data_IF_663710404121
#
_entry.id   IF_663710404121
#
_cell.length_a   1.000
_cell.length_b   1.000
_cell.length_c   1.000
_cell.angle_alpha   90.00
_cell.angle_beta   90.00
_cell.angle_gamma   90.00
#
_symmetry.space_group_name_H-M   'P 1'
#
loop_
_entity.id
_entity.type
_entity.pdbx_description
1 polymer ?
#
# COMPACT_ATOMS: atom_id res chain seq x y z
N UNK A 1 1.19 12.07 -24.64
CA UNK A 1 1.04 10.33 -23.74
C UNK A 1 0.03 10.31 -22.96
N UNK A 2 -0.76 9.59 -22.66
CA UNK A 2 -1.99 9.91 -21.36
C UNK A 2 -1.66 8.35 -20.62
N UNK A 3 -1.55 8.62 -19.35
CA UNK A 3 -1.72 7.92 -18.31
C UNK A 3 -2.81 7.20 -17.50
N UNK A 4 -3.18 5.69 -17.35
CA UNK A 4 -4.31 5.56 -17.06
C UNK A 4 -4.28 4.99 -15.72
N UNK A 5 -4.53 5.48 -14.41
CA UNK A 5 -4.51 4.76 -12.78
C UNK A 5 -5.29 4.31 -12.41
N UNK A 6 -5.59 2.89 -12.30
CA UNK A 6 -6.63 2.09 -11.49
C UNK A 6 -6.68 2.59 -10.06
N UNK A 7 -8.14 3.33 -10.24
CA UNK A 7 -8.11 3.61 -8.65
C UNK A 7 -8.56 2.15 -7.68
N UNK A 8 -8.33 1.49 -6.73
CA UNK A 8 -8.60 1.03 -5.39
C UNK A 8 -9.32 1.64 -4.97
N UNK A 9 -10.39 0.98 -4.24
CA UNK A 9 -11.60 1.82 -3.20
C UNK A 9 -12.16 0.41 -2.01
N UNK A 10 -12.41 1.61 -1.29
CA UNK A 10 -13.30 0.05 -0.03
C UNK A 10 -14.76 1.08 0.37
N UNK A 11 -15.80 0.03 0.29
CA UNK A 11 -17.16 0.87 0.87
C UNK A 11 -16.78 2.08 0.55
N UNK A 12 -16.96 2.44 -0.50
CA UNK A 12 -16.94 4.24 -1.06
C UNK A 12 -16.14 4.63 -1.26
N UNK A 13 -15.12 4.51 -0.26
CA UNK A 13 -13.44 5.08 0.68
C UNK A 13 -12.61 4.98 -0.77
N UNK A 14 -12.13 6.16 -1.41
CA UNK A 14 -11.06 6.14 -2.34
C UNK A 14 -9.68 5.64 -1.74
N UNK A 15 -8.94 4.61 -2.00
CA UNK A 15 -7.84 4.22 -0.91
C UNK A 15 -6.61 5.55 -0.76
N UNK A 16 -6.38 5.89 0.14
CA UNK A 16 -5.50 6.61 -0.02
C UNK A 16 -3.76 6.31 -0.38
N UNK A 17 -3.95 5.04 -0.82
CA UNK A 17 -2.48 4.53 -1.85
C UNK A 17 -2.55 5.45 -3.39
N UNK A 18 -3.72 5.74 -3.59
CA UNK A 18 -3.85 5.81 -4.90
C UNK A 18 -3.81 7.17 -5.52
N UNK A 19 -4.37 7.97 -4.77
CA UNK A 19 -3.62 9.31 -4.72
C UNK A 19 -1.86 9.88 -4.45
N UNK A 20 -1.16 8.95 -3.75
CA UNK A 20 0.27 8.87 -3.91
C UNK A 20 0.26 8.56 -5.01
N UNK A 21 -0.16 7.27 -6.00
CA UNK A 21 0.00 7.07 -7.49
C UNK A 21 -0.12 7.88 -8.22
N UNK A 22 -1.29 8.55 -8.02
CA UNK A 22 -1.55 9.46 -9.07
C UNK A 22 -0.18 10.68 -8.51
N UNK A 23 0.12 11.24 -7.83
CA UNK A 23 1.00 12.35 -7.89
C UNK A 23 1.93 11.61 -8.35
N UNK A 24 2.79 10.84 -7.93
CA UNK A 24 4.16 9.66 -8.69
C UNK A 24 3.74 10.23 -9.97
N UNK A 25 2.27 9.30 -10.94
CA UNK A 25 2.22 9.26 -12.19
C UNK A 25 2.39 10.75 -12.70
N UNK A 26 2.65 12.02 -11.55
CA UNK A 26 3.02 13.32 -12.96
C UNK A 26 4.22 13.52 -13.54
N UNK A 27 5.05 12.53 -13.27
CA UNK A 27 6.83 12.22 -13.82
C UNK A 27 6.39 11.71 -15.11
N UNK A 28 5.36 11.28 -15.49
CA UNK A 28 5.08 10.13 -16.72
C UNK A 28 5.03 11.49 -17.84
N UNK A 29 4.62 12.55 -17.90
CA UNK A 29 4.63 14.18 -17.97
C UNK A 29 3.13 14.12 -19.41
N UNK A 30 1.97 13.66 -18.45
CA UNK A 30 0.96 13.47 -19.72
C UNK A 30 -0.46 13.82 -18.88
N UNK A 31 -1.95 13.92 -19.35
CA UNK A 31 -2.49 14.01 -18.54
C UNK A 31 -2.63 12.56 -18.02
N UNK A 32 -3.55 12.14 -16.49
CA UNK A 32 -3.63 11.31 -15.86
C UNK A 32 -5.33 11.30 -15.68
N UNK A 33 -5.70 10.13 -16.51
CA UNK A 33 -6.86 9.60 -16.00
C UNK A 33 -7.00 8.65 -14.71
N UNK A 34 -8.15 8.97 -13.47
CA UNK A 34 -8.13 7.70 -13.25
C UNK A 34 -9.34 7.00 -13.27
N UNK A 35 -9.12 5.77 -13.73
CA UNK A 35 -10.12 4.45 -13.53
C UNK A 35 -10.59 3.88 -12.45
N UNK A 36 -11.71 4.62 -12.55
CA UNK A 36 -13.10 3.95 -10.60
C UNK A 36 -14.09 2.98 -11.33
N UNK A 37 -13.60 1.38 -10.99
CA UNK A 37 -14.41 0.75 -11.43
C UNK A 37 -15.33 -0.25 -9.72
N UNK A 38 -16.24 -1.11 -10.03
CA UNK A 38 -17.19 -1.55 -9.28
C UNK A 38 -18.25 -0.67 -8.32
N UNK A 39 -18.70 -1.61 -7.50
CA UNK A 39 -20.33 -1.12 -6.88
C UNK A 39 -19.31 0.29 -6.21
N UNK A 40 -20.39 1.25 -5.78
CA UNK A 40 -19.83 2.81 -5.32
C UNK A 40 -19.35 3.37 -6.15
N UNK A 41 -18.62 2.92 -7.74
CA UNK A 41 -17.99 4.09 -8.39
C UNK A 41 -18.15 5.17 -8.66
N UNK A 42 -19.45 5.85 -8.42
CA UNK A 42 -19.79 7.04 -8.46
C UNK A 42 -19.82 7.62 -7.57
N UNK A 43 -19.57 7.18 -6.12
CA UNK A 43 -19.23 8.01 -5.00
C UNK A 43 -17.60 8.03 -4.84
N UNK A 44 -16.94 7.13 -5.10
CA UNK A 44 -15.88 7.40 -5.21
C UNK A 44 -15.09 7.92 -6.19
N UNK A 45 -15.85 8.30 -7.57
CA UNK A 45 -15.43 8.86 -8.47
C UNK A 45 -15.17 10.37 -8.35
N UNK A 46 -15.82 10.68 -7.50
CA UNK A 46 -16.24 12.55 -6.75
C UNK A 46 -14.76 12.75 -6.03
N UNK A 47 -14.55 11.74 -5.34
CA UNK A 47 -13.21 12.20 -4.29
C UNK A 47 -11.86 11.43 -5.17
N UNK A 48 -12.07 11.14 -6.52
CA UNK A 48 -11.04 10.78 -7.29
C UNK A 48 -10.73 12.38 -8.03
N UNK A 49 -11.58 12.68 -8.42
CA UNK A 49 -12.15 14.32 -9.43
C UNK A 49 -11.34 15.28 -8.54
N UNK A 50 -10.99 14.94 -7.19
CA UNK A 50 -11.00 16.24 -5.99
C UNK A 50 -9.47 16.13 -5.71
N UNK A 51 -8.78 14.73 -6.83
CA UNK A 51 -7.33 14.75 -6.62
C UNK A 51 -6.16 15.63 -7.37
N UNK A 52 -5.35 16.41 -6.94
CA UNK A 52 -4.49 16.86 -7.95
C UNK A 52 -4.08 16.17 -9.22
N UNK A 53 -4.17 16.78 -10.22
CA UNK A 53 -3.06 16.57 -11.58
C UNK A 53 -4.45 15.16 -12.23
N UNK A 54 -5.39 14.96 -11.86
CA UNK A 54 -6.46 14.34 -12.68
C UNK A 54 -7.11 15.34 -13.48
N UNK A 55 -6.84 15.00 -14.52
CA UNK A 55 -6.99 15.08 -16.13
C UNK A 55 -8.94 15.13 -15.98
N UNK A 56 -9.14 13.57 -15.82
CA UNK A 56 -10.06 12.93 -15.99
C UNK A 56 -10.59 11.91 -15.44
N UNK A 57 -11.90 11.42 -14.91
CA UNK A 57 -12.03 10.42 -14.19
C UNK A 57 -13.09 9.76 -14.85
N UNK A 58 -12.71 8.28 -14.88
CA UNK A 58 -13.52 7.02 -16.15
C UNK A 58 -14.10 6.42 -15.08
N UNK A 59 -15.67 5.86 -15.17
CA UNK A 59 -15.92 5.38 -14.06
C UNK A 59 -16.38 4.03 -15.41
N UNK A 60 -16.99 2.90 -14.54
CA UNK A 60 -17.07 1.50 -14.62
C UNK A 60 -18.13 0.84 -13.64
N UNK A 61 -19.09 1.60 -13.20
CA UNK A 61 -19.86 0.72 -12.33
C UNK A 61 -19.84 -0.90 -11.83
N UNK A 62 -20.24 -0.93 -13.45
CA UNK A 62 -20.94 -2.68 -13.44
C UNK A 62 -19.78 -3.47 -14.26
N UNK A 63 -17.87 -3.32 -13.51
CA UNK A 63 -17.09 -4.37 -13.32
C UNK A 63 -16.87 -4.33 -11.93
N UNK A 64 -16.50 -5.36 -11.73
CA UNK A 64 -16.30 -5.79 -10.27
C UNK A 64 -14.35 -5.65 -10.30
N UNK A 65 -14.26 -5.25 -9.05
CA UNK A 65 -12.48 -4.94 -8.62
C UNK A 65 -11.67 -6.79 -8.80
N UNK A 66 -11.88 -7.70 -9.90
CA UNK A 66 -11.15 -8.63 -10.26
C UNK A 66 -10.37 -8.32 -11.31
N UNK A 67 -9.45 -9.11 -11.43
CA UNK A 67 -8.82 -9.40 -12.48
C UNK A 67 -9.29 -9.96 -13.76
N UNK A 68 -10.42 -10.79 -13.43
CA UNK A 68 -11.15 -11.26 -14.37
C UNK A 68 -12.26 -10.32 -15.29
N UNK A 69 -12.28 -9.06 -14.87
CA UNK A 69 -13.19 -8.32 -15.25
C UNK A 69 -12.53 -6.52 -15.52
N UNK A 70 -11.59 -6.86 -14.58
CA UNK A 70 -10.92 -5.27 -15.08
C UNK A 70 -10.02 -5.77 -15.99
N UNK A 71 -9.14 -6.25 -16.50
CA UNK A 71 -8.50 -6.93 -17.05
C UNK A 71 -8.94 -6.78 -18.76
N UNK A 72 -9.91 -7.08 -19.19
CA UNK A 72 -11.02 -6.78 -20.33
C UNK A 72 -11.32 -5.30 -20.84
N UNK A 73 -11.55 -4.68 -19.60
CA UNK A 73 -11.84 -3.35 -19.63
C UNK A 73 -10.37 -2.44 -19.84
N UNK A 74 -9.88 -2.81 -19.05
CA UNK A 74 -8.53 -2.20 -19.51
C UNK A 74 -7.37 -2.52 -20.68
N UNK A 75 -7.49 -3.75 -21.29
CA UNK A 75 -7.38 -4.26 -22.74
C UNK A 75 -7.95 -3.20 -23.47
N UNK A 76 -9.70 -2.86 -23.26
CA UNK A 76 -10.29 -1.88 -24.13
C UNK A 76 -9.43 -0.62 -24.23
N UNK A 77 -9.43 -0.40 -22.66
CA UNK A 77 -9.09 1.23 -23.02
C UNK A 77 -7.35 1.40 -23.50
N UNK A 78 -6.52 0.45 -23.06
CA UNK A 78 -5.52 -0.09 -23.59
C UNK A 78 -4.84 1.26 -24.55
N UNK A 79 -5.31 1.07 -25.70
CA UNK A 79 -4.95 1.94 -26.98
C UNK A 79 -4.66 3.26 -26.76
N UNK A 80 -5.92 3.89 -25.72
CA UNK A 80 -5.67 5.23 -25.02
C UNK A 80 -4.18 5.91 -24.85
N UNK A 81 -3.82 4.72 -24.06
CA UNK A 81 -2.68 4.94 -22.71
C UNK A 81 -1.61 4.67 -22.86
N UNK A 82 -0.39 5.77 -22.94
CA UNK A 82 1.36 5.19 -22.72
C UNK A 82 1.71 4.65 -21.84
N UNK A 83 0.50 4.72 -20.51
CA UNK A 83 1.05 4.18 -19.36
C UNK A 83 -0.19 3.26 -18.53
N UNK A 84 -0.43 2.59 -18.18
CA UNK A 84 -1.33 1.78 -17.69
C UNK A 84 -1.02 1.33 -15.70
N UNK A 85 -1.21 1.60 -14.38
CA UNK A 85 -0.46 2.19 -13.38
C UNK A 85 -2.04 2.18 -12.54
N UNK A 86 -1.10 1.14 -11.23
CA UNK A 86 -1.65 0.70 -9.97
C UNK A 86 -1.12 0.81 -8.81
N UNK A 87 -1.99 0.55 -7.94
CA UNK A 87 -1.03 0.36 -6.83
C UNK A 87 -0.13 -0.77 -6.74
N UNK A 88 0.63 -0.97 -6.06
CA UNK A 88 1.00 -1.88 -5.76
C UNK A 88 0.45 -3.08 -4.45
N UNK A 89 -0.58 -3.17 -4.59
CA UNK A 89 -1.74 -3.58 -3.25
C UNK A 89 -2.12 -5.51 -4.29
N UNK A 90 -3.24 -5.94 -3.59
CA UNK A 90 -3.86 -6.79 -3.68
C UNK A 90 -4.27 -6.83 -5.23
N UNK A 91 -5.04 -5.98 -5.35
CA UNK A 91 -5.90 -5.46 -7.17
C UNK A 91 -4.82 -5.19 -7.82
N UNK A 92 -3.68 -4.52 -7.77
CA UNK A 92 -2.59 -4.42 -8.39
C UNK A 92 -1.81 -5.52 -9.13
N UNK A 93 -1.65 -6.30 -8.04
CA UNK A 93 -0.56 -7.64 -8.04
C UNK A 93 -1.52 -8.64 -8.57
N UNK A 94 -2.77 -8.53 -8.89
CA UNK A 94 -3.53 -9.45 -9.75
C UNK A 94 -3.66 -9.19 -11.10
N UNK A 95 -4.15 -7.46 -11.59
CA UNK A 95 -4.72 -7.17 -12.45
C UNK A 95 -3.52 -7.14 -13.43
N UNK A 96 -2.69 -6.42 -13.18
CA UNK A 96 -1.59 -5.71 -14.11
C UNK A 96 -0.51 -6.80 -14.95
N UNK A 97 -0.31 -8.11 -14.20
CA UNK A 97 0.48 -9.01 -14.94
C UNK A 97 -0.71 -9.76 -16.21
N UNK A 98 -2.00 -9.65 -15.33
CA UNK A 98 -3.07 -10.62 -16.45
C UNK A 98 -3.11 -10.02 -17.69
N UNK A 99 -3.17 -8.58 -17.35
CA UNK A 99 -3.42 -7.36 -18.45
C UNK A 99 -2.11 -7.49 -19.14
N UNK A 100 -0.81 -7.99 -18.53
CA UNK A 100 0.29 -7.95 -18.97
C UNK A 100 0.78 -8.94 -20.55
N UNK A 101 -0.17 -10.11 -19.85
CA UNK A 101 0.01 -11.40 -20.73
C UNK A 101 -1.09 -11.65 -21.53
N UNK A 102 -2.17 -10.37 -21.53
CA UNK A 102 -3.04 -10.33 -22.77
C UNK A 102 -2.96 -9.27 -23.59
N UNK A 103 -1.89 -8.58 -23.39
CA UNK A 103 -1.21 -7.84 -24.11
C UNK A 103 0.41 -8.11 -24.74
N UNK A 104 0.45 -8.79 -24.24
CA UNK A 104 2.02 -9.84 -25.41
C UNK A 104 3.13 -8.08 -24.29
N UNK A 105 2.88 -7.87 -23.15
CA UNK A 105 3.71 -6.90 -22.71
C UNK A 105 4.65 -7.67 -21.31
N UNK A 106 5.89 -6.70 -20.78
CA UNK A 106 6.43 -7.22 -19.21
C UNK A 106 5.78 -5.85 -18.93
N UNK A 107 5.21 -6.75 -17.39
CA UNK A 107 5.05 -5.35 -16.33
C UNK A 107 6.39 -4.74 -15.49
N UNK A 108 6.46 -3.66 -15.08
CA UNK A 108 7.55 -3.72 -14.33
C UNK A 108 6.49 -3.37 -13.06
N UNK A 109 7.05 -4.23 -12.17
CA UNK A 109 5.86 -4.16 -10.93
C UNK A 109 6.79 -4.01 -9.66
N UNK A 110 5.95 -2.95 -8.36
CA UNK A 110 6.68 -2.72 -7.61
C UNK A 110 7.62 -1.69 -7.39
N UNK A 111 7.09 -0.50 -8.15
CA UNK A 111 8.34 0.33 -8.74
C UNK A 111 8.49 0.93 -7.40
N UNK A 112 9.26 2.02 -6.63
CA UNK A 112 9.96 2.63 -6.06
C UNK A 112 10.45 3.88 -6.51
N UNK A 113 10.67 3.78 -7.46
CA UNK A 113 11.36 5.74 -8.21
C UNK A 113 10.91 5.55 -9.76
N UNK A 114 10.87 6.74 -10.25
CA UNK A 114 10.33 6.99 -11.60
C UNK A 114 11.85 7.80 -11.91
N UNK A 115 12.14 7.67 -13.36
CA UNK A 115 13.34 7.96 -14.05
C UNK A 115 12.71 8.73 -15.44
N UNK A 116 11.81 8.98 -16.08
CA UNK A 116 11.10 9.40 -16.84
C UNK A 116 9.92 8.70 -17.34
N UNK A 117 9.97 8.99 -18.59
CA UNK A 117 8.90 7.62 -18.68
C UNK A 117 9.25 5.85 -18.91
N UNK A 118 9.87 5.48 -18.96
CA UNK A 118 10.54 4.11 -19.23
C UNK A 118 11.87 3.81 -18.20
N UNK A 119 12.11 4.61 -17.32
CA UNK A 119 12.87 4.46 -16.44
C UNK A 119 12.74 3.81 -15.09
N UNK A 120 12.93 2.81 -14.17
CA UNK A 120 12.08 2.68 -13.18
C UNK A 120 13.09 2.12 -11.86
N UNK A 121 12.95 2.51 -10.39
CA UNK A 121 14.30 1.66 -9.60
C UNK A 121 12.66 0.79 -9.50
N UNK A 122 13.43 -0.61 -9.05
CA UNK A 122 12.77 -1.54 -7.96
C UNK A 122 13.28 -2.53 -7.36
N UNK A 123 12.95 -3.00 -5.88
CA UNK A 123 13.66 -3.99 -4.89
C UNK A 123 13.47 -5.31 -5.71
N UNK A 124 14.62 -6.00 -5.49
CA UNK A 124 14.35 -7.47 -5.48
C UNK A 124 15.17 -7.93 -4.48
N UNK A 125 15.06 -9.20 -4.28
CA UNK A 125 15.65 -10.10 -3.22
C UNK A 125 15.62 -9.84 -1.81
N UNK A 126 13.88 -9.71 -1.66
CA UNK A 126 13.42 -9.22 -0.45
C UNK A 126 13.87 -7.46 -0.09
N UNK A 127 14.29 -6.32 -1.20
CA UNK A 127 14.48 -5.29 -0.87
C UNK A 127 16.03 -4.72 -0.07
N UNK A 128 16.90 -6.29 -0.52
CA UNK A 128 18.50 -6.07 -0.27
C UNK A 128 19.20 -5.39 -1.28
N UNK A 129 18.53 -5.34 -2.70
CA UNK A 129 19.42 -4.83 -3.54
C UNK A 129 18.27 -3.98 -4.18
N UNK A 130 18.58 -2.99 -5.09
CA UNK A 130 17.43 -1.83 -6.00
C UNK A 130 17.68 -2.69 -7.66
N UNK A 131 17.31 -2.91 -8.34
CA UNK A 131 17.53 -3.04 -9.94
C UNK A 131 16.38 -1.70 -10.68
N UNK A 132 17.46 -1.16 -11.65
CA UNK A 132 16.76 -0.18 -12.48
C UNK A 132 16.83 -0.77 -13.57
N UNK A 133 15.52 -0.85 -14.10
CA UNK A 133 14.74 -1.21 -15.54
C UNK A 133 14.42 -0.30 -16.64
N UNK A 134 14.97 -0.19 -17.95
CA UNK A 134 14.44 0.11 -18.97
C UNK A 134 13.42 -0.50 -19.43
N UNK A 135 12.36 -0.05 -19.78
CA UNK A 135 10.82 -0.58 -20.48
C UNK A 135 10.93 0.04 -21.79
N UNK A 136 11.59 -0.57 -22.66
CA UNK A 136 11.77 -0.40 -23.86
C UNK A 136 10.08 -0.82 -24.63
N UNK A 137 9.41 -0.41 -24.51
CA UNK A 137 7.86 -1.42 -24.82
C UNK A 137 6.87 -0.22 -25.69
N UNK A 138 5.95 -0.47 -26.33
CA UNK A 138 5.00 0.44 -26.54
C UNK A 138 4.21 0.99 -25.81
N UNK A 139 3.84 0.75 -24.66
CA UNK A 139 2.93 0.87 -23.34
C UNK A 139 3.75 0.26 -21.72
N UNK A 140 3.79 0.92 -21.27
CA UNK A 140 4.08 0.87 -19.42
C UNK A 140 3.10 0.04 -18.73
N UNK A 141 3.08 -1.01 -18.15
CA UNK A 141 1.85 -1.44 -17.04
C UNK A 141 2.63 -1.76 -16.17
N UNK A 142 2.57 -1.01 -15.08
CA UNK A 142 3.43 -0.97 -13.51
C UNK A 142 2.06 -0.98 -12.77
N UNK A 143 3.00 -1.64 -11.12
CA UNK A 143 2.71 -1.68 -10.13
C UNK A 143 3.25 -0.42 -9.38
N UNK A 144 3.10 0.87 -8.81
CA UNK A 144 3.69 1.32 -8.02
C UNK A 144 3.77 1.09 -6.33
N UNK A 145 4.81 1.23 -5.34
CA UNK A 145 4.51 0.84 -4.32
C UNK A 145 3.99 2.10 -3.20
N UNK A 146 2.83 2.48 -3.40
CA UNK A 146 2.98 4.08 -2.65
C UNK A 146 3.11 4.87 -1.84
N UNK A 147 3.61 3.82 -0.29
CA UNK A 147 4.95 4.28 0.54
C UNK A 147 6.09 4.57 0.01
N UNK A 148 6.47 4.19 -1.15
CA UNK A 148 8.06 5.16 -1.69
C UNK A 148 7.21 6.33 -1.85
N UNK A 149 6.52 7.12 -2.33
CA UNK A 149 5.95 8.43 -2.97
C UNK A 149 5.68 9.07 -1.59
N UNK A 150 5.86 10.12 -1.60
CA UNK A 150 5.51 11.38 -0.38
C UNK A 150 3.76 11.22 -0.91
N UNK A 151 3.42 11.78 0.10
CA UNK A 151 1.58 11.86 -0.27
C UNK A 151 1.55 13.86 -1.18
N UNK A 152 0.55 13.06 -1.61
CA UNK A 152 0.05 14.56 -2.61
C UNK A 152 0.07 15.57 -1.91
N UNK A 153 0.69 16.10 -2.80
CA UNK A 153 0.08 17.61 -2.57
C UNK A 153 -1.41 17.95 -2.61
N UNK A 154 -1.93 19.42 -1.41
CA UNK A 154 -2.99 19.56 -1.44
C UNK A 154 -2.91 20.80 -2.09
N UNK A 155 -3.71 20.21 -3.25
CA UNK A 155 -4.40 21.48 -4.76
C UNK A 155 -5.33 22.08 -4.13
N UNK A 156 -6.06 22.78 -4.45
CA UNK A 156 -7.12 23.34 -4.56
C UNK A 156 -8.16 22.60 -5.34
N UNK A 157 -9.37 22.66 -4.34
CA UNK A 157 -10.24 21.60 -4.93
C UNK A 157 -10.68 21.94 -7.16
N UNK A 158 -10.27 21.46 -7.53
CA UNK A 158 -10.53 21.26 -8.86
C UNK A 158 -10.97 20.25 -9.40
N UNK A 159 -12.47 19.87 -9.44
CA UNK A 159 -13.16 18.62 -10.10
C UNK A 159 -13.30 18.25 -11.47
N UNK A 160 -11.81 17.20 -11.86
CA UNK A 160 -11.82 17.06 -13.10
C UNK A 160 -13.22 16.20 -13.33
N UNK A 161 -13.64 16.65 -15.01
CA UNK A 161 -14.64 15.89 -15.56
C UNK A 161 -14.52 14.16 -15.17
N UNK A 162 -15.47 13.78 -14.83
CA UNK A 162 -16.15 12.52 -14.89
C UNK A 162 -17.12 11.96 -16.15
N UNK A 163 -16.69 10.76 -16.40
CA UNK A 163 -17.33 9.94 -17.66
C UNK A 163 -17.35 8.96 -17.78
N UNK A 164 -18.40 8.33 -17.84
CA UNK A 164 -18.33 6.74 -17.82
C UNK A 164 -18.18 6.09 -19.32
N UNK A 165 -17.27 4.93 -18.91
CA UNK A 165 -16.68 4.40 -20.16
C UNK A 165 -17.72 3.45 -20.55
N UNK A 166 -18.23 3.34 -21.81
CA UNK A 166 -19.08 2.55 -22.37
C UNK A 166 -18.45 0.97 -22.71
N UNK A 167 -18.51 0.44 -21.61
CA UNK A 167 -18.05 -1.16 -21.88
C UNK A 167 -19.41 -1.89 -20.83
N UNK A 168 -19.58 -3.09 -22.27
CA UNK A 168 -20.61 -4.00 -21.75
C UNK A 168 -20.48 -5.08 -20.23
N UNK A 169 -19.26 -4.89 -19.23
CA UNK A 169 -18.69 -5.78 -18.44
C UNK A 169 -18.07 -7.38 -18.91
N UNK A 170 -18.07 -7.86 -18.24
CA UNK A 170 -17.82 -9.55 -18.48
C UNK A 170 -18.38 -10.02 -17.20
N UNK A 171 -19.29 -11.42 -17.79
CA UNK A 171 -19.51 -11.89 -16.39
C UNK A 171 -18.39 -12.62 -15.46
N UNK A 172 -18.71 -12.35 -13.99
CA UNK A 172 -17.58 -12.63 -12.99
C UNK A 172 -17.56 -14.23 -12.91
N UNK A 173 -16.17 -14.72 -12.48
CA UNK A 173 -16.36 -16.18 -12.69
C UNK A 173 -16.25 -16.56 -11.16
N UNK A 174 -15.86 -15.58 -10.33
CA UNK A 174 -15.76 -15.90 -8.76
C UNK A 174 -16.97 -14.67 -8.40
N UNK A 175 -17.17 -15.43 -7.62
CA UNK A 175 -18.35 -14.44 -6.74
C UNK A 175 -18.14 -14.11 -5.78
N UNK A 176 -17.86 -12.80 -4.97
CA UNK A 176 -17.58 -12.02 -3.06
C UNK A 176 -19.23 -12.29 -2.81
N UNK A 177 -18.44 -13.37 -1.66
CA UNK A 177 -20.08 -14.17 -0.95
C UNK A 177 -19.70 -13.30 0.37
N UNK A 178 -18.76 -12.83 1.01
CA UNK A 178 -18.78 -12.09 2.61
C UNK A 178 -17.22 -11.58 2.18
N UNK A 179 -17.16 -10.64 3.26
CA UNK A 179 -16.12 -9.79 3.80
C UNK A 179 -15.79 -9.99 5.31
N UNK A 180 -14.76 -10.25 5.95
CA UNK A 180 -14.84 -10.06 7.31
C UNK A 180 -13.77 -8.89 7.41
N UNK A 181 -13.77 -8.33 8.74
CA UNK A 181 -12.80 -6.76 8.54
C UNK A 181 -13.14 -7.12 10.21
N UNK A 182 -11.44 -6.14 10.40
CA UNK A 182 -11.42 -6.02 11.57
C UNK A 182 -11.52 -4.75 11.93
N UNK A 183 -12.83 -4.59 12.38
CA UNK A 183 -13.17 -3.17 12.89
C UNK A 183 -12.56 -2.11 13.81
N UNK A 184 -12.05 -1.31 14.06
CA UNK A 184 -11.76 -0.04 14.37
C UNK A 184 -11.26 1.46 14.00
N UNK A 185 -11.46 2.35 14.74
CA UNK A 185 -10.83 3.43 14.50
C UNK A 185 -9.84 3.88 14.56
N UNK A 186 -8.68 2.62 14.33
CA UNK A 186 -7.30 2.80 13.97
C UNK A 186 -6.77 3.43 12.88
N UNK A 187 -5.56 4.00 12.84
CA UNK A 187 -5.07 4.21 11.56
C UNK A 187 -4.53 3.40 11.06
N UNK A 188 -4.82 3.25 9.18
CA UNK A 188 -4.57 2.29 8.45
C UNK A 188 -2.97 2.23 8.47
N UNK A 189 -2.35 0.74 8.53
CA UNK A 189 -1.32 0.36 8.59
C UNK A 189 -0.40 0.97 7.36
N UNK A 190 -0.84 0.49 6.20
CA UNK A 190 -0.07 1.12 5.22
C UNK A 190 -0.21 3.02 5.09
N UNK A 191 -0.82 3.53 5.62
CA UNK A 191 -0.50 5.27 5.39
C UNK A 191 -0.11 5.57 6.75
N UNK A 192 0.03 5.32 7.64
CA UNK A 192 0.12 5.89 9.17
C UNK A 192 1.61 6.32 8.77
N UNK A 193 1.54 7.62 9.73
CA UNK A 193 2.95 8.03 9.88
C UNK A 193 3.86 7.53 11.20
N UNK A 194 2.67 6.91 12.30
CA UNK A 194 3.75 6.26 13.36
C UNK A 194 2.81 5.14 13.30
N UNK A 195 3.86 3.89 13.46
CA UNK A 195 3.56 2.59 13.63
C UNK A 195 4.28 1.68 14.71
N UNK A 196 3.16 1.38 15.62
CA UNK A 196 3.90 0.40 16.70
C UNK A 196 3.27 -1.31 16.54
N UNK A 197 4.52 -1.81 16.06
CA UNK A 197 4.44 -3.29 15.64
C UNK A 197 5.11 -3.78 17.17
N UNK A 198 4.17 -5.15 17.31
CA UNK A 198 4.88 -6.05 18.35
C UNK A 198 5.30 -7.46 17.62
N UNK A 199 6.28 -8.27 18.10
CA UNK A 199 6.64 -9.15 18.00
C UNK A 199 6.11 -10.28 18.82
N UNK A 200 6.83 -11.85 18.32
CA UNK A 200 6.06 -12.96 18.92
C UNK A 200 6.71 -12.71 20.74
N UNK A 201 7.64 -11.97 20.96
CA UNK A 201 7.67 -11.96 22.46
C UNK A 201 6.54 -10.99 23.34
N UNK A 202 5.84 -10.57 23.15
CA UNK A 202 4.38 -9.80 23.42
C UNK A 202 3.59 -10.83 23.85
N UNK A 203 3.36 -12.19 23.49
CA UNK A 203 3.46 -13.60 24.31
C UNK A 203 1.65 -13.75 24.81
N UNK A 204 0.80 -13.08 23.87
CA UNK A 204 -0.44 -13.52 23.91
C UNK A 204 -1.32 -12.53 23.70
N UNK A 205 -2.80 -12.36 22.78
CA UNK A 205 -3.49 -11.70 22.52
C UNK A 205 -3.64 -10.20 23.78
N UNK A 206 -3.77 -10.69 25.17
CA UNK A 206 -3.90 -9.54 25.91
C UNK A 206 -2.27 -8.97 25.75
N UNK A 207 -1.06 -9.29 25.75
CA UNK A 207 0.17 -8.76 25.62
C UNK A 207 -0.21 -7.92 24.75
N UNK A 208 -0.51 -7.94 23.14
CA UNK A 208 -0.91 -6.73 22.38
C UNK A 208 -2.07 -5.60 22.48
N UNK A 209 -3.13 -5.62 23.67
CA UNK A 209 -3.54 -4.40 24.17
C UNK A 209 -2.25 -3.51 24.68
N UNK A 210 -1.49 -4.33 25.02
CA UNK A 210 -0.53 -2.92 25.50
C UNK A 210 0.16 -2.17 24.89
N UNK A 211 0.79 -2.99 23.58
CA UNK A 211 0.92 -2.04 22.34
C UNK A 211 -0.49 -1.37 22.02
N UNK A 212 -1.38 -1.75 21.70
CA UNK A 212 -2.72 -0.88 21.02
C UNK A 212 -2.96 0.28 21.99
N UNK A 213 -2.50 0.27 23.18
CA UNK A 213 -2.56 1.23 24.19
C UNK A 213 -1.30 2.17 23.89
N UNK A 214 -0.32 1.98 23.84
CA UNK A 214 0.74 2.29 23.05
C UNK A 214 0.69 3.19 22.05
N UNK A 215 -0.15 2.44 20.66
CA UNK A 215 -0.11 3.34 19.69
C UNK A 215 -1.59 4.06 19.51
N UNK A 216 -2.48 3.89 20.61
CA UNK A 216 -3.55 5.05 20.61
C UNK A 216 -3.28 6.31 21.55
N UNK A 217 -1.98 6.20 22.28
CA UNK A 217 -1.71 7.46 22.83
C UNK A 217 -0.78 8.09 21.93
N UNK A 218 -0.19 7.55 20.81
CA UNK A 218 0.72 7.70 19.72
C UNK A 218 -0.01 8.87 18.61
N UNK A 219 -1.75 8.25 18.37
CA UNK A 219 -1.90 8.03 17.33
C UNK A 219 -1.65 7.43 16.51
N UNK A 220 -1.11 5.89 16.53
CA UNK A 220 -0.52 5.28 15.77
C UNK A 220 -1.14 4.23 14.88
N UNK A 221 -0.48 3.23 14.15
CA UNK A 221 -1.14 2.35 13.55
C UNK A 221 -0.72 1.53 14.46
N UNK A 222 -0.85 -0.10 14.73
CA UNK A 222 -0.78 -0.66 15.17
C UNK A 222 -0.35 -2.16 14.24
N UNK A 223 1.00 -2.81 14.12
CA UNK A 223 1.56 -3.86 12.86
C UNK A 223 2.08 -4.73 13.72
N UNK A 224 1.91 -5.97 13.46
CA UNK A 224 2.63 -7.53 14.13
C UNK A 224 3.63 -8.47 13.22
N UNK A 225 4.41 -8.77 13.62
CA UNK A 225 5.26 -9.68 13.21
C UNK A 225 4.54 -11.11 12.48
N UNK A 226 4.48 -11.56 11.08
CA UNK A 226 3.75 -13.17 10.95
C UNK A 226 4.14 -14.21 12.17
N UNK A 227 5.30 -14.14 13.16
CA UNK A 227 5.29 -14.89 14.12
C UNK A 227 4.05 -15.01 15.17
N UNK A 228 3.98 -13.15 15.63
CA UNK A 228 2.46 -13.37 16.26
C UNK A 228 1.23 -13.55 15.94
N UNK A 229 1.43 -13.37 14.65
CA UNK A 229 -0.22 -13.61 13.77
C UNK A 229 -0.18 -15.01 13.61
N UNK A 230 0.55 -15.60 13.14
CA UNK A 230 0.34 -17.21 13.30
C UNK A 230 0.52 -17.80 14.39
N UNK A 231 0.57 -17.02 15.71
CA UNK A 231 0.63 -17.77 17.18
C UNK A 231 -0.74 -17.27 17.29
N UNK A 232 -1.62 -16.48 16.66
CA UNK A 232 -2.96 -15.86 17.08
C UNK A 232 -3.50 -14.91 17.82
N UNK A 233 -2.11 -13.89 18.42
CA UNK A 233 -2.35 -12.55 19.05
C UNK A 233 -2.40 -11.27 18.30
N UNK A 234 -2.60 -11.11 17.07
CA UNK A 234 -2.83 -10.12 16.27
C UNK A 234 -3.43 -10.64 14.90
N UNK A 235 -4.46 -9.95 14.39
CA UNK A 235 -5.07 -10.44 13.39
C UNK A 235 -4.45 -10.54 12.11
N UNK A 236 -4.58 -10.84 10.82
CA UNK A 236 -3.76 -10.99 9.46
C UNK A 236 -3.58 -9.48 9.33
N UNK A 237 -4.61 -8.68 9.15
CA UNK A 237 -4.46 -7.57 8.41
C UNK A 237 -3.59 -6.28 9.27
N UNK A 238 -2.97 -6.93 10.35
CA UNK A 238 -2.10 -6.35 11.09
C UNK A 238 -0.51 -6.85 10.55
N UNK A 239 -0.38 -7.95 10.17
CA UNK A 239 0.90 -8.24 9.51
C UNK A 239 1.67 -7.57 8.89
N UNK A 240 2.86 -6.91 9.38
CA UNK A 240 4.37 -5.98 8.55
C UNK A 240 5.13 -7.49 7.86
N UNK A 241 5.63 -7.05 6.79
CA UNK A 241 6.60 -8.15 6.33
C UNK A 241 6.34 -8.02 4.26
N UNK A 242 6.67 -9.21 4.18
CA UNK A 242 7.29 -9.23 2.87
C UNK A 242 5.91 -10.10 2.58
N UNK A 243 5.13 -10.78 3.35
CA UNK A 243 4.22 -11.58 2.95
C UNK A 243 2.95 -10.58 3.44
N UNK A 244 3.09 -9.43 4.00
CA UNK A 244 1.74 -8.81 4.79
C UNK A 244 2.34 -7.22 4.17
N UNK A 245 1.61 -6.61 4.86
CA UNK A 245 1.68 -4.71 4.54
C UNK A 245 3.02 -4.35 4.73
N UNK A 246 3.47 -3.76 3.95
CA UNK A 246 5.23 -3.20 3.06
C UNK A 246 4.79 -1.50 4.19
N UNK A 247 5.54 -0.75 4.95
CA UNK A 247 5.35 0.33 5.70
C UNK A 247 6.52 1.54 5.21
N UNK A 248 5.96 2.14 5.16
CA UNK A 248 6.97 3.40 5.54
C UNK A 248 6.52 4.76 6.65
N UNK A 249 6.24 4.62 7.34
CA UNK A 249 5.96 5.51 8.33
C UNK A 249 7.32 6.61 8.99
N UNK A 250 7.08 7.73 9.42
CA UNK A 250 7.83 8.69 9.89
C UNK A 250 8.66 7.92 11.18
N UNK A 251 8.11 6.96 11.70
CA UNK A 251 8.38 6.18 12.57
C UNK A 251 7.43 4.95 13.11
N UNK A 252 8.53 4.28 12.91
CA UNK A 252 8.32 2.42 13.48
C UNK A 252 8.82 2.41 15.23
N UNK A 253 7.74 2.24 15.94
CA UNK A 253 8.14 1.37 17.21
C UNK A 253 8.00 0.06 16.89
N UNK A 254 9.25 -0.65 16.95
CA UNK A 254 9.45 -1.91 17.26
C UNK A 254 9.55 -2.76 18.36
N UNK A 255 8.53 -3.81 19.13
CA UNK A 255 8.58 -4.20 20.75
C UNK A 255 8.67 -5.88 20.37
N UNK A 256 9.66 -5.97 21.03
CA UNK A 256 9.90 -7.75 20.87
C UNK A 256 9.99 -8.26 19.32
N UNK A 257 10.49 -7.44 18.97
CA UNK A 257 10.68 -7.78 17.34
C UNK A 257 12.26 -8.36 16.84
N UNK A 258 12.39 -9.90 16.87
CA UNK A 258 13.82 -10.24 16.53
C UNK A 258 14.51 -9.82 15.31
N UNK A 259 14.26 -9.56 14.31
CA UNK A 259 14.09 -8.79 12.94
C UNK A 259 14.64 -9.23 11.78
N UNK A 260 13.70 -10.64 11.66
CA UNK A 260 13.40 -11.49 10.31
C UNK A 260 13.95 -11.05 9.12
N UNK A 261 14.30 -11.47 8.02
CA UNK A 261 14.42 -10.80 7.12
C UNK A 261 12.67 -9.88 6.24
N UNK A 262 12.31 -11.01 6.54
CA UNK A 262 10.79 -11.03 5.67
C UNK A 262 10.31 -10.09 6.23
N UNK A 263 10.10 -9.82 7.92
CA UNK A 263 10.04 -8.29 8.45
C UNK A 263 10.89 -7.49 8.36
N UNK A 264 11.71 -7.49 8.21
CA UNK A 264 12.53 -5.79 7.64
C UNK A 264 11.83 -5.47 6.18
N UNK A 265 12.00 -6.64 5.03
CA UNK A 265 11.45 -5.55 3.76
C UNK A 265 10.22 -5.32 4.21
N UNK A 266 9.51 -5.08 4.93
CA UNK A 266 8.02 -4.82 5.17
C UNK A 266 8.83 -3.40 6.11
N UNK A 267 9.39 -2.87 6.68
CA UNK A 267 9.50 -1.85 7.70
C UNK A 267 10.96 -0.88 6.52
N UNK A 268 11.50 -1.37 5.16
CA UNK A 268 12.56 -0.09 5.39
C UNK A 268 12.26 0.89 4.62
N UNK A 269 11.07 1.24 4.21
CA UNK A 269 10.59 2.75 4.25
C UNK A 269 10.34 3.59 5.20
N UNK A 270 10.58 3.05 6.80
CA UNK A 270 10.38 3.92 8.13
C UNK A 270 11.67 4.91 7.83
N UNK A 271 11.37 6.01 8.18
CA UNK A 271 12.30 7.16 7.89
C UNK A 271 13.33 6.61 9.74
N UNK A 272 12.40 6.20 10.48
CA UNK A 272 13.02 6.32 12.07
C UNK A 272 12.60 4.60 12.80
N UNK A 273 13.41 4.19 13.63
CA UNK A 273 13.07 3.12 14.10
C UNK A 273 13.67 2.96 15.36
N UNK A 274 12.66 2.56 16.33
CA UNK A 274 13.29 2.63 17.96
C UNK A 274 12.55 1.38 18.13
N UNK A 275 13.55 0.16 18.97
CA UNK A 275 13.72 -0.87 18.87
C UNK A 275 14.06 -1.36 20.55
N UNK A 276 12.83 -1.96 20.95
CA UNK A 276 12.72 -2.54 22.13
C UNK A 276 12.91 -3.77 22.49
N UNK A 277 14.07 -4.34 22.87
CA UNK A 277 14.12 -6.05 23.00
C UNK A 277 14.92 -6.01 23.86
N UNK A 278 14.98 -7.75 24.94
CA UNK A 278 15.89 -8.26 25.97
C UNK A 278 17.03 -8.41 25.02
N UNK A 279 17.08 -9.12 23.70
CA UNK A 279 18.14 -9.19 23.16
C UNK A 279 18.93 -8.08 22.31
N UNK A 280 20.34 -7.62 22.81
CA UNK A 280 21.22 -6.94 22.40
C UNK A 280 21.36 -6.77 20.99
N UNK A 281 21.59 -7.99 20.26
CA UNK A 281 22.04 -8.89 19.48
C UNK A 281 21.13 -9.05 18.17
N UNK A 282 19.91 -8.70 18.64
CA UNK A 282 18.50 -9.03 17.57
C UNK A 282 19.35 -8.07 16.26
N UNK A 283 19.00 -9.05 14.89
CA UNK A 283 18.89 -8.21 13.84
C UNK A 283 18.26 -6.49 13.94
N UNK A 284 16.85 -6.55 14.62
CA UNK A 284 16.51 -5.25 14.24
C UNK A 284 17.00 -4.03 15.52
N UNK A 285 17.75 -4.61 16.10
CA UNK A 285 18.12 -3.55 17.19
C UNK A 285 19.64 -3.00 16.47
N UNK A 286 20.47 -3.83 15.47
CA UNK A 286 21.53 -3.26 14.87
C UNK A 286 21.16 -2.26 13.98
N UNK A 287 19.90 -2.55 13.08
CA UNK A 287 19.30 -1.61 12.12
C UNK A 287 18.41 -0.20 12.75
N UNK A 288 18.33 -0.33 14.11
CA UNK A 288 17.53 0.93 14.57
C UNK A 288 18.25 1.98 14.66
N UNK A 289 17.75 2.95 14.99
CA UNK A 289 18.45 4.62 15.21
C UNK A 289 18.28 4.48 17.01
N UNK A 290 17.18 3.90 17.42
CA UNK A 290 17.23 4.24 18.83
C UNK A 290 17.13 2.90 19.40
N UNK A 291 17.85 2.31 20.30
CA UNK A 291 17.88 1.19 20.79
C UNK A 291 17.66 0.72 22.46
N UNK A 292 16.81 0.24 22.92
CA UNK A 292 16.70 0.06 24.37
C UNK A 292 16.38 -1.20 24.85
N UNK A 293 17.56 -1.88 25.50
CA UNK A 293 17.82 -3.21 25.83
C UNK A 293 16.60 -3.27 27.14
N UNK A 294 16.00 -3.95 27.47
CA UNK A 294 14.40 -4.31 28.23
C UNK A 294 13.77 -4.94 28.01
N UNK A 295 12.98 -5.59 29.10
CA UNK A 295 11.50 -6.16 29.02
C UNK A 295 10.43 -5.47 28.77
N UNK A 296 10.06 -5.49 27.77
CA UNK A 296 8.61 -4.86 27.02
C UNK A 296 7.46 -4.64 27.99
N UNK A 297 7.47 -5.44 29.13
CA UNK A 297 6.31 -5.47 30.31
C UNK A 297 7.00 -4.42 31.30
N UNK A 298 7.92 -4.45 31.21
CA UNK A 298 8.13 -3.12 32.32
C UNK A 298 8.42 -1.77 31.16
N UNK A 299 9.28 -1.82 29.95
CA UNK A 299 9.41 -0.66 29.17
C UNK A 299 8.82 0.01 29.20
N UNK A 300 7.46 -0.78 28.22
CA UNK A 300 6.10 0.21 27.61
C UNK A 300 5.07 0.43 28.26
N UNK A 301 4.73 0.12 29.50
CA UNK A 301 3.95 0.95 30.47
C UNK A 301 4.38 2.14 31.21
N UNK A 302 5.93 2.05 30.93
CA UNK A 302 6.79 3.55 31.85
C UNK A 302 6.78 4.48 30.44
N UNK A 303 6.69 3.83 29.28
CA UNK A 303 6.85 5.11 28.15
C UNK A 303 5.36 5.26 28.11
N UNK A 304 4.26 4.87 28.32
CA UNK A 304 2.96 5.21 28.03
C UNK A 304 2.42 6.50 29.45
N UNK A 305 2.98 5.82 30.46
CA UNK A 305 3.12 6.92 31.47
C UNK A 305 4.11 7.86 30.92
N UNK A 306 5.14 8.36 30.37
CA UNK A 306 5.82 8.95 30.02
C UNK A 306 5.38 10.26 29.20
N UNK A 307 4.20 9.52 28.33
CA UNK A 307 3.59 10.42 27.30
C UNK A 307 2.24 10.90 27.79
N UNK A 308 2.19 12.22 27.47
CA UNK A 308 1.54 13.72 27.96
C UNK A 308 0.61 13.88 27.37
#
# INVERSE_FOLDING_TARGET
>A
MAVLVLAEHDLGALSPAVARVVAASSAFGGPIDVLVAGQNAVAVADQASSLADVARVRTAPNVELTAETLTPLLAALAPEYSHIVAVSGAVGRDVIPRLAAKLDLMPVTDVIAIHGPAGFDRPIYAGNAIETVTANQPRQLLTLRASAFPPPKLAPAGSAPIEPVGFAGVAPVAQLLATHRTEGDRPDLATARIVVGGGIAVGSVKGFELIAELAAKLGAAVGATRAAVDAGYAPNDWQIGQTGKIIAPDLYIAIGISGALQHLAGIQGAKKIIAINTDPEAPLMKLADYRLVGDLFTVVPALIAALR
#
